data_IF_681606019394
#
_entry.id   IF_681606019394
#
_cell.length_a   1.000
_cell.length_b   1.000
_cell.length_c   1.000
_cell.angle_alpha   90.00
_cell.angle_beta   90.00
_cell.angle_gamma   90.00
#
_symmetry.space_group_name_H-M   'P 1'
#
loop_
_entity.id
_entity.type
_entity.pdbx_description
1 polymer ?
#
# COMPACT_ATOMS: atom_id res chain seq x y z
N UNK A 1 16.84 -37.15 7.85
CA UNK A 1 15.82 -36.14 7.20
C UNK A 1 16.47 -34.60 7.94
N UNK A 2 17.45 -34.81 8.77
CA UNK A 2 18.22 -33.21 8.90
C UNK A 2 19.15 -32.34 7.76
N UNK A 3 19.66 -33.50 6.81
CA UNK A 3 20.40 -32.62 6.23
C UNK A 3 20.10 -32.18 4.55
N UNK A 4 18.60 -32.23 4.27
CA UNK A 4 17.66 -32.35 3.14
C UNK A 4 17.38 -30.73 2.90
N UNK A 5 16.68 -30.56 4.88
CA UNK A 5 16.40 -28.85 5.24
C UNK A 5 17.15 -27.91 4.59
N UNK A 6 18.45 -28.01 5.64
CA UNK A 6 19.87 -27.49 5.53
C UNK A 6 20.28 -26.91 4.20
N UNK A 7 20.49 -27.64 3.08
CA UNK A 7 20.75 -27.20 1.69
C UNK A 7 19.50 -26.57 1.25
N UNK A 8 18.37 -26.66 0.77
CA UNK A 8 17.05 -25.54 1.25
C UNK A 8 16.92 -24.64 1.13
N UNK A 9 17.74 -24.55 2.60
CA UNK A 9 17.59 -23.07 3.52
C UNK A 9 19.05 -22.06 2.96
N UNK A 10 19.92 -23.03 2.51
CA UNK A 10 21.44 -22.33 2.14
C UNK A 10 20.79 -21.69 0.62
N UNK A 11 19.79 -22.09 -0.08
CA UNK A 11 19.51 -22.35 -1.70
C UNK A 11 18.75 -21.09 -1.79
N UNK A 12 17.95 -20.65 -0.31
CA UNK A 12 16.71 -20.15 -1.05
C UNK A 12 17.76 -18.85 0.17
N UNK A 13 18.57 -18.67 0.96
CA UNK A 13 19.39 -17.35 1.19
C UNK A 13 20.18 -17.03 0.07
N UNK A 14 20.96 -17.62 -0.67
CA UNK A 14 21.38 -16.96 -1.90
C UNK A 14 20.12 -16.27 -2.70
N UNK A 15 19.64 -17.10 -3.08
CA UNK A 15 18.51 -16.43 -4.09
C UNK A 15 17.88 -14.98 -3.41
N UNK A 16 17.91 -14.82 -2.27
CA UNK A 16 17.60 -13.89 -1.83
C UNK A 16 18.32 -12.85 -1.82
N UNK A 17 19.65 -13.28 -1.18
CA UNK A 17 20.83 -12.11 -1.42
C UNK A 17 21.30 -11.88 -2.96
N UNK A 18 20.46 -12.44 -4.15
CA UNK A 18 20.60 -12.20 -5.52
C UNK A 18 20.18 -10.88 -5.71
N UNK A 19 18.28 -10.78 -5.44
CA UNK A 19 17.35 -10.26 -5.50
C UNK A 19 17.86 -9.03 -5.06
N UNK A 20 18.51 -8.38 -3.90
CA UNK A 20 19.04 -7.69 -3.25
C UNK A 20 19.79 -7.11 -3.58
N UNK A 21 20.89 -7.10 -4.19
CA UNK A 21 21.78 -6.93 -5.08
C UNK A 21 21.62 -6.98 -6.08
N UNK A 22 21.71 -7.47 -7.13
CA UNK A 22 21.06 -7.52 -8.30
C UNK A 22 19.76 -7.00 -9.39
N UNK A 23 18.78 -6.62 -8.73
CA UNK A 23 17.51 -6.32 -8.54
C UNK A 23 17.27 -5.09 -8.00
N UNK A 24 17.76 -3.89 -8.27
CA UNK A 24 17.24 -2.81 -7.12
C UNK A 24 15.82 -2.22 -7.43
N UNK A 25 15.21 -2.41 -8.74
CA UNK A 25 13.61 -1.89 -8.69
C UNK A 25 12.55 -2.83 -7.76
N UNK A 26 13.11 -4.03 -7.72
CA UNK A 26 12.40 -5.19 -6.99
C UNK A 26 12.70 -4.81 -5.33
N UNK A 27 14.02 -4.62 -5.04
CA UNK A 27 13.63 -3.69 -3.44
C UNK A 27 12.78 -2.83 -3.20
N UNK A 28 12.68 -1.50 -4.03
CA UNK A 28 12.29 -0.38 -4.06
C UNK A 28 11.05 -0.75 -4.43
N UNK A 29 9.97 -1.60 -4.81
CA UNK A 29 9.09 -2.43 -5.21
C UNK A 29 8.72 -2.87 -3.52
N UNK A 30 9.51 -4.10 -3.32
CA UNK A 30 9.35 -4.40 -1.75
C UNK A 30 9.00 -3.41 -0.70
N UNK A 31 10.10 -2.08 -0.67
CA UNK A 31 9.87 -1.14 0.24
C UNK A 31 8.23 -0.69 -0.15
N UNK A 32 8.31 -0.18 -1.25
CA UNK A 32 6.64 0.32 -2.01
C UNK A 32 5.46 -0.27 -1.30
N UNK A 33 5.54 -1.80 -1.51
CA UNK A 33 4.78 -2.60 -0.94
C UNK A 33 4.52 -2.38 0.66
N UNK A 34 5.52 -2.52 1.44
CA UNK A 34 5.47 -2.67 3.07
C UNK A 34 4.75 -1.35 3.34
N UNK A 35 5.42 0.04 2.92
CA UNK A 35 4.71 1.44 2.98
C UNK A 35 3.60 1.33 2.72
N UNK A 36 2.95 0.83 1.61
CA UNK A 36 1.32 0.55 1.14
C UNK A 36 1.03 -0.07 2.04
N UNK A 37 1.29 -1.20 2.31
CA UNK A 37 0.70 -2.07 3.79
C UNK A 37 0.55 -1.28 4.88
N UNK A 38 1.52 -0.90 5.33
CA UNK A 38 1.69 0.22 6.48
C UNK A 38 0.15 1.11 6.83
N UNK A 39 0.33 1.87 5.25
CA UNK A 39 -0.86 2.37 5.19
C UNK A 39 -2.48 2.17 5.17
N UNK A 40 -2.58 1.82 4.47
CA UNK A 40 -3.93 0.81 4.49
C UNK A 40 -4.62 -0.28 6.08
N UNK A 41 -3.42 -0.67 6.41
CA UNK A 41 -3.90 -1.49 7.95
C UNK A 41 -4.04 -0.45 9.04
N UNK A 42 -3.03 1.12 8.70
CA UNK A 42 -2.91 2.02 9.73
C UNK A 42 -4.64 2.91 9.45
N UNK A 43 -4.61 3.19 8.24
CA UNK A 43 -5.92 3.87 7.98
C UNK A 43 -7.11 2.68 8.39
N UNK A 44 -7.20 1.32 8.47
CA UNK A 44 -8.22 0.66 8.76
C UNK A 44 -8.48 0.84 10.04
N UNK A 45 -7.75 0.10 11.00
CA UNK A 45 -7.18 0.56 12.44
C UNK A 45 -7.83 1.56 12.96
N UNK A 46 -7.50 3.12 12.31
CA UNK A 46 -7.97 4.53 13.01
C UNK A 46 -9.17 4.37 12.76
N UNK A 47 -9.93 4.25 11.59
CA UNK A 47 -10.67 4.95 10.70
C UNK A 47 -11.83 5.26 11.73
N UNK A 48 -12.40 4.46 13.09
CA UNK A 48 -13.46 4.40 13.66
C UNK A 48 -12.94 5.65 14.53
N UNK A 49 -12.14 5.75 15.36
CA UNK A 49 -11.43 6.25 16.35
C UNK A 49 -11.57 7.84 15.69
N UNK A 50 -11.08 8.05 14.46
CA UNK A 50 -10.91 9.54 14.08
C UNK A 50 -12.54 9.63 13.81
N UNK A 51 -13.44 9.17 12.49
CA UNK A 51 -14.96 9.24 12.77
C UNK A 51 -15.71 9.36 13.63
N UNK A 52 -15.28 9.00 15.06
CA UNK A 52 -16.22 9.28 16.37
C UNK A 52 -15.45 10.23 17.31
N UNK A 53 -14.24 10.64 16.96
CA UNK A 53 -13.27 11.42 17.83
C UNK A 53 -13.81 12.75 17.62
N UNK A 54 -13.49 12.91 16.11
CA UNK A 54 -14.12 14.06 15.39
C UNK A 54 -15.53 14.73 15.87
N UNK A 55 -16.46 13.96 16.13
CA UNK A 55 -17.62 14.08 15.66
C UNK A 55 -18.54 13.92 15.17
N UNK A 56 -17.84 13.18 13.80
CA UNK A 56 -18.54 13.26 12.44
C UNK A 56 -19.52 12.14 12.62
N UNK A 57 -19.50 11.03 13.81
CA UNK A 57 -20.71 10.32 13.47
C UNK A 57 -20.50 9.09 14.93
N UNK A 58 -21.51 8.52 15.13
CA UNK A 58 -21.63 7.39 16.24
C UNK A 58 -20.86 6.37 15.67
N UNK A 59 -20.22 5.37 17.40
CA UNK A 59 -19.31 4.56 16.80
C UNK A 59 -20.26 3.09 15.97
N UNK A 60 -21.68 3.07 16.20
CA UNK A 60 -22.15 2.25 14.98
C UNK A 60 -22.55 2.77 13.13
N UNK A 61 -22.42 4.15 13.54
CA UNK A 61 -22.50 4.63 12.32
C UNK A 61 -20.79 4.18 11.92
N UNK A 62 -20.33 4.70 12.24
CA UNK A 62 -18.84 4.54 11.47
C UNK A 62 -18.18 3.21 11.62
N UNK A 63 -18.62 2.14 12.14
CA UNK A 63 -18.64 0.83 11.86
C UNK A 63 -19.28 0.41 10.47
N UNK A 64 -20.52 0.53 10.17
CA UNK A 64 -21.64 0.65 8.96
C UNK A 64 -20.75 1.22 7.97
N UNK A 65 -19.78 2.64 7.85
CA UNK A 65 -19.23 3.30 6.87
C UNK A 65 -18.38 2.55 6.54
N UNK A 66 -17.30 2.05 7.65
CA UNK A 66 -16.42 1.38 7.31
C UNK A 66 -16.64 -0.14 6.83
N UNK A 67 -17.51 -0.66 7.02
CA UNK A 67 -17.87 -2.21 6.29
C UNK A 67 -18.20 -1.59 4.98
N UNK A 68 -18.81 -0.60 4.68
CA UNK A 68 -19.18 -0.53 3.09
C UNK A 68 -17.86 0.23 2.64
N UNK A 69 -17.13 0.83 2.90
CA UNK A 69 -16.23 1.40 2.81
C UNK A 69 -15.29 0.06 2.17
N UNK A 70 -14.86 -0.67 2.74
CA UNK A 70 -14.17 -2.43 2.73
C UNK A 70 -15.38 -3.26 1.92
N UNK A 71 -16.15 -3.30 1.52
CA UNK A 71 -17.24 -3.40 0.65
C UNK A 71 -16.72 -3.08 -0.92
N UNK A 72 -16.55 -1.58 -1.02
CA UNK A 72 -15.80 -0.94 -2.17
C UNK A 72 -14.89 -1.08 -2.11
N UNK A 73 -13.95 -1.84 -1.39
CA UNK A 73 -12.50 -1.61 -1.49
C UNK A 73 -12.45 -3.23 -1.96
N UNK A 74 -13.39 -4.09 -1.34
CA UNK A 74 -13.18 -5.79 -2.63
C UNK A 74 -13.73 -5.34 -3.96
N UNK A 75 -14.55 -4.87 -3.64
CA UNK A 75 -15.22 -5.01 -5.48
C UNK A 75 -14.06 -4.12 -6.59
N UNK A 76 -13.18 -3.39 -6.01
CA UNK A 76 -12.44 -2.63 -6.32
C UNK A 76 -11.42 -3.20 -6.34
N UNK A 77 -10.81 -4.38 -5.92
CA UNK A 77 -9.49 -5.09 -6.10
C UNK A 77 -10.10 -6.21 -7.33
N UNK A 78 -11.38 -6.46 -7.58
CA UNK A 78 -11.77 -7.07 -8.72
C UNK A 78 -11.62 -6.37 -10.47
N UNK A 79 -12.38 -4.95 -9.71
CA UNK A 79 -12.77 -3.85 -11.11
C UNK A 79 -10.62 -3.70 -11.60
N UNK A 80 -10.16 -3.49 -10.37
CA UNK A 80 -8.41 -3.00 -11.26
C UNK A 80 -8.04 -4.38 -11.19
N UNK A 81 -8.25 -5.47 -11.12
CA UNK A 81 -7.45 -6.44 -11.37
C UNK A 81 -7.64 -6.84 -13.21
N UNK A 82 -9.29 -6.31 -13.81
CA UNK A 82 -9.99 -6.34 -14.93
C UNK A 82 -9.40 -5.37 -15.70
N UNK A 83 -9.16 -4.18 -15.28
CA UNK A 83 -8.66 -2.73 -15.72
C UNK A 83 -7.41 -2.85 -16.22
N UNK A 84 -6.54 -3.88 -15.31
CA UNK A 84 -4.80 -3.83 -15.70
C UNK A 84 -4.67 -4.62 -17.00
N UNK A 85 -6.14 -5.17 -17.50
CA UNK A 85 -5.90 -6.30 -18.87
C UNK A 85 -5.92 -4.83 -20.17
N UNK A 86 -6.48 -3.90 -19.76
CA UNK A 86 -6.94 -3.00 -20.85
C UNK A 86 -5.81 -1.70 -20.90
N UNK A 87 -5.45 -1.16 -19.18
CA UNK A 87 -4.89 -0.28 -19.11
C UNK A 87 -3.43 -0.52 -18.90
N UNK A 88 -2.48 -0.26 -18.65
CA UNK A 88 -0.48 -0.21 -18.50
C UNK A 88 -0.69 -0.30 -16.50
N UNK A 89 -0.30 -1.06 -15.98
CA UNK A 89 -0.98 -0.95 -14.73
C UNK A 89 0.85 -0.19 -14.48
N UNK A 90 1.22 0.57 -14.61
CA UNK A 90 2.02 1.76 -14.17
C UNK A 90 0.81 2.90 -14.03
N UNK A 91 0.65 3.29 -15.64
CA UNK A 91 -0.12 4.54 -15.13
C UNK A 91 -1.34 4.19 -14.28
N UNK A 92 -1.98 2.73 -14.37
CA UNK A 92 -2.94 2.74 -13.59
C UNK A 92 -2.54 3.14 -12.11
N UNK A 93 -1.44 2.81 -11.50
CA UNK A 93 -0.69 3.02 -10.03
C UNK A 93 -0.06 4.36 -9.82
N UNK A 94 0.27 5.22 -11.03
CA UNK A 94 0.63 6.81 -10.62
C UNK A 94 -0.94 7.38 -10.31
N UNK A 95 -1.98 6.65 -11.09
CA UNK A 95 -3.27 7.38 -11.19
C UNK A 95 -3.74 7.48 -9.52
N UNK A 96 -3.69 6.16 -8.81
CA UNK A 96 -4.43 5.78 -7.78
C UNK A 96 -3.15 5.79 -6.44
N UNK A 97 -1.84 6.38 -7.17
CA UNK A 97 -1.67 7.15 -5.48
C UNK A 97 -1.09 8.22 -5.38
N UNK A 98 -1.32 8.56 -6.89
CA UNK A 98 -1.76 10.19 -6.72
C UNK A 98 -2.75 10.80 -5.75
N UNK A 99 -4.42 10.15 -6.24
CA UNK A 99 -5.23 10.28 -6.06
C UNK A 99 -5.54 10.25 -4.03
N UNK A 100 -4.93 8.96 -4.03
CA UNK A 100 -4.03 8.59 -2.29
C UNK A 100 -3.61 9.82 -1.72
N UNK A 101 -2.44 10.15 -2.23
CA UNK A 101 -1.88 11.46 -1.72
C UNK A 101 -2.93 12.49 -1.36
N UNK A 102 -3.02 12.87 -2.51
CA UNK A 102 -4.50 14.09 -2.10
C UNK A 102 -5.14 13.87 -1.42
N UNK A 103 -6.22 12.71 -1.46
CA UNK A 103 -7.11 12.64 -0.38
C UNK A 103 -6.35 12.44 0.88
N UNK A 104 -5.53 12.39 1.70
CA UNK A 104 -4.55 12.36 2.57
C UNK A 104 -4.16 13.71 3.02
N UNK A 105 -3.86 14.38 1.63
CA UNK A 105 -4.14 15.64 1.89
C UNK A 105 -4.61 16.48 2.53
N UNK A 106 -6.17 16.33 2.19
CA UNK A 106 -7.31 16.86 2.63
C UNK A 106 -7.65 16.68 3.63
N UNK A 107 -7.73 14.96 4.00
CA UNK A 107 -7.38 14.63 5.40
C UNK A 107 -6.56 15.61 6.52
N UNK A 108 -5.25 15.92 6.20
CA UNK A 108 -4.64 16.33 7.10
C UNK A 108 -4.31 17.81 6.94
N UNK A 109 -5.43 18.77 6.28
CA UNK A 109 -5.90 19.55 6.13
C UNK A 109 -7.36 20.13 7.24
N UNK A 110 -7.70 18.75 8.01
CA UNK A 110 -8.84 18.77 8.62
C UNK A 110 -9.91 19.52 8.29
N UNK A 111 -10.53 19.52 7.25
CA UNK A 111 -11.75 20.41 6.35
C UNK A 111 -13.01 19.51 6.87
N UNK A 112 -13.25 18.82 8.05
CA UNK A 112 -14.38 18.67 8.41
C UNK A 112 -15.00 17.54 7.67
N UNK A 113 -16.27 17.49 6.96
CA UNK A 113 -16.76 16.34 5.86
C UNK A 113 -16.11 16.31 5.27
N UNK A 114 -15.65 17.18 4.39
CA UNK A 114 -14.44 17.04 3.51
C UNK A 114 -13.44 16.18 3.76
N UNK A 115 -12.85 16.00 4.76
CA UNK A 115 -11.51 15.14 5.27
C UNK A 115 -12.83 13.52 5.05
N UNK A 116 -13.39 13.66 5.77
CA UNK A 116 -14.48 12.38 6.03
C UNK A 116 -14.52 11.97 4.77
N UNK A 117 -14.87 12.94 3.50
CA UNK A 117 -15.40 12.17 2.33
C UNK A 117 -14.26 11.40 1.80
N UNK A 118 -13.01 12.35 1.82
CA UNK A 118 -11.78 12.43 1.19
C UNK A 118 -11.41 10.58 1.79
N UNK A 119 -11.05 10.60 2.98
CA UNK A 119 -10.99 9.16 3.92
C UNK A 119 -11.53 8.28 3.22
N UNK A 120 -12.83 8.53 3.47
CA UNK A 120 -14.09 7.05 2.14
C UNK A 120 -13.11 7.11 1.19
N UNK A 121 -13.05 8.04 -0.08
CA UNK A 121 -12.99 7.92 -1.23
C UNK A 121 -11.12 7.16 -1.61
N UNK A 122 -10.66 7.31 -0.42
CA UNK A 122 -9.19 6.66 -0.44
C UNK A 122 -9.40 5.00 -0.64
N UNK A 123 -9.90 4.48 -0.16
CA UNK A 123 -10.69 3.06 -0.32
C UNK A 123 -10.83 2.86 -1.84
N UNK A 124 -10.88 3.55 -2.44
CA UNK A 124 -11.49 3.36 -4.43
C UNK A 124 -9.68 2.98 -4.75
N UNK A 125 -8.93 4.00 -4.19
CA UNK A 125 -7.79 4.29 -4.63
C UNK A 125 -6.65 2.91 -4.48
N UNK A 126 -6.74 3.17 -2.78
CA UNK A 126 -6.26 1.58 -2.21
C UNK A 126 -5.91 0.65 -2.80
N UNK A 127 -7.49 0.50 -3.37
CA UNK A 127 -7.84 -1.40 -3.58
C UNK A 127 -7.20 -1.81 -4.94
N UNK A 128 -6.98 -0.89 -5.87
CA UNK A 128 -6.55 -1.08 -7.03
C UNK A 128 -4.38 -1.17 -6.68
N UNK A 129 -3.61 -0.59 -5.81
CA UNK A 129 -2.96 -0.84 -5.60
C UNK A 129 -2.05 -1.88 -5.29
N UNK A 130 -1.93 -2.82 -4.79
CA UNK A 130 -1.92 -3.82 -4.12
C UNK A 130 -1.44 -5.03 -5.04
N UNK A 131 -2.60 -5.32 -5.77
CA UNK A 131 -2.21 -6.13 -6.63
C UNK A 131 -1.25 -5.98 -7.96
N UNK A 132 -1.42 -4.38 -8.58
CA UNK A 132 -0.51 -3.45 -9.20
C UNK A 132 0.92 -3.81 -8.60
N UNK A 133 1.46 -2.85 -7.29
CA UNK A 133 2.66 -3.49 -7.00
C UNK A 133 3.36 -4.44 -6.82
N UNK A 134 2.45 -5.39 -6.60
CA UNK A 134 2.80 -6.93 -6.19
C UNK A 134 3.46 -7.44 -7.71
N UNK A 135 2.40 -6.93 -8.71
CA UNK A 135 2.44 -7.70 -10.17
C UNK A 135 3.78 -6.61 -10.78
N UNK A 136 4.50 -5.51 -10.89
CA UNK A 136 5.31 -4.70 -11.00
C UNK A 136 6.56 -4.94 -10.54
N UNK A 137 6.31 -5.23 -9.12
CA UNK A 137 7.67 -5.67 -8.32
C UNK A 137 8.16 -7.25 -9.01
N UNK A 138 7.35 -8.01 -9.47
CA UNK A 138 7.57 -9.04 -9.70
C UNK A 138 8.31 -9.42 -11.08
N UNK A 139 8.14 -8.28 -12.39
CA UNK A 139 8.55 -8.29 -13.75
C UNK A 139 9.47 -8.53 -13.69
N UNK A 140 10.23 -9.33 -14.90
CA UNK A 140 11.68 -9.60 -15.34
C UNK A 140 12.14 -10.23 -14.03
N UNK A 141 11.75 -10.61 -13.37
CA UNK A 141 12.67 -11.52 -12.08
C UNK A 141 12.83 -13.48 -12.51
N UNK A 142 12.13 -13.58 -13.73
CA UNK A 142 12.59 -14.96 -14.07
C UNK A 142 12.68 -16.01 -13.12
N UNK A 143 13.71 -16.66 -12.97
CA UNK A 143 13.44 -18.12 -11.77
C UNK A 143 13.60 -17.72 -10.38
N UNK A 144 13.51 -16.20 -9.80
CA UNK A 144 13.92 -15.62 -9.00
C UNK A 144 12.41 -15.40 -8.66
N UNK A 145 11.38 -14.97 -9.20
CA UNK A 145 9.88 -14.59 -9.22
C UNK A 145 9.66 -15.74 -8.07
N UNK A 146 9.82 -16.73 -7.84
CA UNK A 146 9.12 -17.81 -6.47
C UNK A 146 9.78 -16.92 -5.37
N UNK A 147 10.54 -17.12 -5.05
CA UNK A 147 11.41 -16.17 -3.53
C UNK A 147 10.69 -14.54 -3.41
N UNK A 148 10.86 -13.76 -5.03
CA UNK A 148 10.29 -12.44 -4.45
C UNK A 148 8.81 -12.67 -3.88
N UNK A 149 8.06 -13.52 -4.86
CA UNK A 149 6.91 -13.35 -4.07
C UNK A 149 6.70 -13.66 -2.65
N UNK A 150 7.38 -14.52 -2.65
CA UNK A 150 7.22 -15.47 -0.95
C UNK A 150 7.92 -14.05 -0.01
N UNK A 151 8.91 -12.74 -0.31
CA UNK A 151 9.43 -11.77 0.24
C UNK A 151 8.39 -10.93 0.35
N UNK A 152 7.52 -10.66 -0.79
CA UNK A 152 6.44 -9.67 -0.80
C UNK A 152 5.09 -10.25 -0.35
N UNK A 153 4.97 -11.15 0.06
CA UNK A 153 3.90 -11.73 0.65
C UNK A 153 3.94 -11.47 2.33
N UNK A 154 5.58 -11.43 2.67
CA UNK A 154 5.54 -10.85 3.66
C UNK A 154 5.20 -9.42 4.74
N UNK A 155 4.68 -8.43 4.12
CA UNK A 155 5.05 -7.22 3.83
C UNK A 155 3.76 -6.66 4.90
N UNK A 156 2.39 -7.64 4.56
CA UNK A 156 1.46 -7.54 6.02
C UNK A 156 1.90 -7.79 7.76
N UNK A 157 3.61 -7.79 7.61
CA UNK A 157 4.21 -7.59 8.64
C UNK A 157 4.00 -5.74 9.21
N UNK A 158 4.06 -5.13 8.15
CA UNK A 158 4.00 -3.51 8.33
C UNK A 158 2.69 -3.10 9.15
N UNK A 159 1.57 -3.94 9.02
CA UNK A 159 0.83 -4.13 9.56
C UNK A 159 0.92 -3.52 11.41
N UNK A 160 1.97 -3.65 12.05
CA UNK A 160 2.55 -3.01 13.08
C UNK A 160 2.33 -1.36 12.78
N UNK A 161 2.21 -1.25 11.87
CA UNK A 161 2.00 0.70 11.72
C UNK A 161 0.81 1.11 12.28
N UNK A 162 -0.32 0.71 12.77
CA UNK A 162 -1.04 1.30 13.66
C UNK A 162 -0.84 1.88 14.65
N UNK A 163 0.28 0.84 15.67
CA UNK A 163 0.62 1.41 16.60
C UNK A 163 1.12 2.77 16.69
N UNK A 164 1.96 3.07 15.89
CA UNK A 164 2.72 4.37 15.72
C UNK A 164 1.23 5.45 15.84
N UNK A 165 0.47 5.32 14.48
CA UNK A 165 -0.95 6.35 14.58
C UNK A 165 -1.22 6.24 16.02
N UNK A 166 -1.63 5.12 16.77
CA UNK A 166 -2.22 5.35 18.46
C UNK A 166 -1.12 6.48 18.99
N UNK A 167 0.19 6.54 19.11
CA UNK A 167 0.93 6.87 19.76
C UNK A 167 1.20 8.36 19.10
N UNK A 168 0.96 8.91 17.61
CA UNK A 168 0.68 10.39 17.28
C UNK A 168 -0.20 10.83 17.87
N UNK A 169 -1.11 9.92 18.31
CA UNK A 169 -2.73 10.63 18.49
C UNK A 169 -2.67 11.03 19.01
N UNK A 170 -2.56 10.20 20.65
CA UNK A 170 -2.28 10.30 22.24
C UNK A 170 -1.46 11.74 22.04
N UNK A 171 -0.39 11.77 21.80
CA UNK A 171 0.61 13.29 21.51
C UNK A 171 0.12 14.23 21.24
N UNK A 172 -0.81 14.28 20.04
CA UNK A 172 -0.94 15.40 19.00
C UNK A 172 -2.42 15.75 19.45
N UNK A 173 -3.00 14.93 18.29
CA UNK A 173 -4.83 15.66 17.67
C UNK A 173 -4.54 14.05 17.18
N UNK A 174 -6.51 13.68 16.80
CA UNK A 174 -6.86 13.04 15.55
C UNK A 174 -6.41 12.82 14.40
N UNK A 175 -6.13 14.05 13.97
CA UNK A 175 -5.67 14.59 11.87
C UNK A 175 -4.56 14.08 11.83
N UNK A 176 -3.26 14.61 13.23
CA UNK A 176 -1.80 14.38 12.44
C UNK A 176 -1.41 12.92 12.08
N UNK A 177 -1.84 12.00 12.97
CA UNK A 177 -1.41 10.31 12.18
C UNK A 177 -1.59 10.01 11.13
N UNK A 178 -2.46 10.65 10.08
CA UNK A 178 -2.31 10.60 8.92
C UNK A 178 -1.20 11.11 8.15
N UNK A 179 -0.33 11.41 8.66
CA UNK A 179 0.98 11.68 8.09
C UNK A 179 2.07 10.25 7.72
N UNK A 180 1.39 9.21 8.50
CA UNK A 180 2.14 8.07 8.26
C UNK A 180 1.56 7.54 6.78
N UNK A 181 0.09 7.42 6.70
CA UNK A 181 -0.32 6.75 5.29
C UNK A 181 0.05 8.27 3.94
N UNK A 182 0.40 9.08 4.35
CA UNK A 182 0.38 10.10 3.68
C UNK A 182 2.01 10.08 3.54
N UNK A 183 2.99 9.75 3.53
CA UNK A 183 3.99 9.16 3.07
C UNK A 183 4.67 8.04 2.59
N UNK A 184 3.70 6.89 3.53
CA UNK A 184 3.25 5.56 2.66
C UNK A 184 3.12 6.00 1.58
N UNK A 185 1.76 6.63 0.72
CA UNK A 185 1.16 6.46 -0.04
C UNK A 185 2.23 7.50 -1.34
N UNK A 186 3.22 8.01 -0.77
CA UNK A 186 4.33 9.03 -1.68
C UNK A 186 5.23 8.56 -1.70
N UNK A 187 5.87 7.47 -0.59
CA UNK A 187 6.78 6.55 -1.14
C UNK A 187 6.28 5.35 -2.79
N UNK A 188 5.40 4.79 -2.46
CA UNK A 188 4.33 4.40 -3.65
C UNK A 188 4.21 5.05 -5.16
N UNK A 189 3.98 6.36 -4.90
CA UNK A 189 3.82 7.47 -6.01
C UNK A 189 5.82 7.29 -6.26
N UNK A 190 6.99 7.85 -5.77
CA UNK A 190 7.91 8.22 -6.03
C UNK A 190 8.53 6.46 -6.58
N UNK A 191 7.90 5.48 -6.44
CA UNK A 191 8.69 3.89 -6.91
C UNK A 191 7.85 4.16 -8.66
N UNK A 192 6.16 4.60 -8.36
CA UNK A 192 5.59 4.34 -10.15
C UNK A 192 6.18 5.53 -11.05
N UNK A 193 7.02 6.58 -10.42
CA UNK A 193 7.42 7.88 -11.23
C UNK A 193 8.91 7.11 -11.49
N UNK A 194 9.68 6.15 -11.07
CA UNK A 194 10.74 5.71 -11.21
C UNK A 194 10.68 4.66 -12.52
N UNK A 195 9.49 3.93 -12.49
CA UNK A 195 9.12 2.72 -13.08
C UNK A 195 8.85 3.15 -14.53
N UNK A 196 8.31 4.46 -14.71
CA UNK A 196 7.49 5.34 -15.81
C UNK A 196 8.92 5.83 -16.65
N UNK A 197 9.44 6.47 -16.11
CA UNK A 197 10.83 7.19 -16.14
C UNK A 197 11.76 5.78 -16.90
N UNK A 198 12.02 4.40 -16.40
CA UNK A 198 12.81 3.30 -17.05
C UNK A 198 11.96 2.39 -17.96
N UNK A 199 10.81 2.89 -17.98
CA UNK A 199 9.72 2.52 -19.40
C UNK A 199 10.25 3.42 -20.45
N UNK A 200 10.14 4.63 -20.28
CA UNK A 200 10.48 5.74 -21.56
C UNK A 200 12.28 5.44 -21.95
N UNK A 201 12.91 5.14 -21.48
CA UNK A 201 14.26 5.01 -21.96
C UNK A 201 14.78 3.65 -22.29
N UNK A 202 13.83 2.60 -22.47
CA UNK A 202 13.54 1.18 -22.62
C UNK A 202 12.84 1.33 -24.25
N UNK A 203 12.61 2.43 -24.86
CA UNK A 203 11.77 2.81 -25.48
C UNK A 203 12.28 3.60 -26.52
N UNK A 204 13.01 4.47 -26.29
CA UNK A 204 13.72 5.62 -26.83
C UNK A 204 15.51 5.27 -27.10
#
# INVERSE_FOLDING_TARGET
MKHADSSDDEVKGTRIMKLFRYHPLFVFGLFALLAYEVSEISINSYFINFMTGEGYMDDNTASVVLTIALGFFMVGRFVGSWLMQYIRAEILLIICAAGSVTCMIVVLLGLGKVSMAALISNYLFEAIMFPTIFSLALNGLGNLKKSAASLLMMTPIGGCGFLLMGIIADASNLITPFIIPFFGYFVVLLFTSELLRKSHETMS
#
